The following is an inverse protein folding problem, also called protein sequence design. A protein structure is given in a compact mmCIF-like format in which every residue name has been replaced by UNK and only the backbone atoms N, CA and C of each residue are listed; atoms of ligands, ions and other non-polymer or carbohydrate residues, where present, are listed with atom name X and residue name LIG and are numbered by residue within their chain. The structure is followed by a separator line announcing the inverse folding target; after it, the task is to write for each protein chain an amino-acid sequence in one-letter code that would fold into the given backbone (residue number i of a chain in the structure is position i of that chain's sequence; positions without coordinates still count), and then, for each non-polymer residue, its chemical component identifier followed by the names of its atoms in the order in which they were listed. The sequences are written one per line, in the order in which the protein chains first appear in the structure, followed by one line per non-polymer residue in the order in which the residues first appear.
data_IF_765392477389
#
_entry.id   IF_765392477389
#
_cell.length_a   1.000
_cell.length_b   1.000
_cell.length_c   1.000
_cell.angle_alpha   90.00
_cell.angle_beta   90.00
_cell.angle_gamma   90.00
#
_symmetry.space_group_name_H-M   'P 1'
#
loop_
_entity.id
_entity.type
_entity.pdbx_description
1 polymer ?
#
# COMPACT_ATOMS: atom_id res chain seq x y z
N UNK A 1 23.87 -11.59 -32.90
CA UNK A 1 22.89 -10.37 -32.81
C UNK A 1 22.37 -9.92 -31.94
N UNK A 2 22.89 -9.04 -30.77
CA UNK A 2 22.39 -8.89 -29.63
C UNK A 2 21.22 -7.84 -29.58
N UNK A 3 19.68 -8.53 -28.84
CA UNK A 3 18.46 -7.72 -28.89
C UNK A 3 19.18 -6.51 -27.65
N UNK A 4 19.39 -5.31 -28.38
CA UNK A 4 19.00 -4.31 -27.11
C UNK A 4 17.35 -4.83 -26.26
N UNK A 5 17.56 -4.70 -25.34
CA UNK A 5 16.39 -4.59 -23.91
C UNK A 5 15.42 -3.31 -23.96
N UNK A 6 15.22 -3.05 -24.97
CA UNK A 6 14.24 -2.08 -25.26
C UNK A 6 13.64 -2.11 -23.41
N UNK A 7 13.96 -1.14 -22.75
CA UNK A 7 13.45 -0.91 -20.96
C UNK A 7 12.41 0.21 -21.47
N UNK A 8 11.00 -0.43 -21.00
CA UNK A 8 10.52 0.67 -21.28
C UNK A 8 10.21 1.65 -20.05
N UNK A 9 11.50 1.89 -20.01
CA UNK A 9 11.83 2.53 -18.47
C UNK A 9 11.88 3.94 -18.30
N UNK A 10 11.24 5.23 -19.14
CA UNK A 10 11.03 6.09 -18.74
C UNK A 10 10.07 6.99 -19.84
N UNK A 11 8.69 6.98 -20.17
CA UNK A 11 7.91 7.38 -20.27
C UNK A 11 8.26 9.21 -19.81
N UNK A 12 7.02 9.64 -19.67
CA UNK A 12 7.14 11.25 -19.00
C UNK A 12 7.99 11.70 -17.54
N UNK A 13 8.36 10.57 -16.92
CA UNK A 13 8.64 10.19 -15.72
C UNK A 13 7.93 10.31 -14.79
N UNK A 14 7.98 11.36 -13.52
CA UNK A 14 6.85 11.71 -12.60
C UNK A 14 6.64 12.92 -12.22
N UNK A 15 5.10 13.20 -12.45
CA UNK A 15 4.97 14.75 -12.45
C UNK A 15 3.29 15.11 -11.72
N UNK A 16 4.16 16.23 -10.30
CA UNK A 16 2.82 16.14 -9.29
C UNK A 16 2.24 17.23 -10.00
N UNK A 17 0.66 17.42 -9.92
CA UNK A 17 0.27 18.43 -10.16
C UNK A 17 -1.18 18.62 -9.27
N UNK A 18 -1.13 19.81 -8.18
CA UNK A 18 -1.68 20.04 -7.02
C UNK A 18 -3.62 20.25 -7.70
N UNK A 19 -3.72 20.10 -9.32
CA UNK A 19 -4.81 21.31 -9.45
C UNK A 19 -5.41 20.18 -10.67
N UNK A 20 -5.15 18.58 -10.98
CA UNK A 20 -5.32 17.87 -11.80
C UNK A 20 -7.09 17.79 -12.19
N UNK A 21 -6.87 18.40 -13.21
CA UNK A 21 -8.60 17.57 -14.06
C UNK A 21 -8.33 16.36 -14.90
N UNK A 22 -8.98 15.59 -15.04
CA UNK A 22 -9.15 14.72 -16.22
C UNK A 22 -9.49 14.91 -17.29
N UNK A 23 -9.05 14.76 -18.13
CA UNK A 23 -9.09 14.19 -19.78
C UNK A 23 -10.66 14.28 -20.36
N UNK A 24 -11.64 15.02 -20.71
CA UNK A 24 -12.79 15.12 -21.41
C UNK A 24 -12.79 16.44 -22.31
N UNK A 25 -14.02 15.39 -22.71
CA UNK A 25 -14.45 16.34 -24.02
C UNK A 25 -15.36 17.60 -23.46
N UNK A 26 -16.15 17.49 -22.21
CA UNK A 26 -16.61 18.65 -21.87
C UNK A 26 -16.37 18.40 -20.05
N UNK A 27 -15.34 19.34 -19.59
CA UNK A 27 -14.87 19.55 -18.07
C UNK A 27 -16.08 20.19 -17.01
N UNK A 28 -17.44 20.54 -17.42
CA UNK A 28 -18.61 21.23 -16.25
C UNK A 28 -18.59 20.27 -14.95
N UNK A 29 -18.54 20.25 -14.03
CA UNK A 29 -18.72 19.36 -12.89
C UNK A 29 -17.46 18.44 -12.20
N UNK A 30 -16.01 18.32 -13.06
CA UNK A 30 -15.27 18.26 -12.66
C UNK A 30 -14.47 18.86 -11.50
N UNK A 31 -14.01 18.10 -10.87
CA UNK A 31 -13.11 18.89 -9.69
C UNK A 31 -11.78 18.80 -9.54
N UNK A 32 -11.30 19.70 -9.71
CA UNK A 32 -9.49 19.07 -9.65
C UNK A 32 -9.63 18.83 -8.24
N UNK A 33 -8.43 17.83 -8.55
CA UNK A 33 -7.46 17.26 -7.15
C UNK A 33 -6.10 17.03 -7.73
N UNK A 34 -5.34 16.41 -6.42
CA UNK A 34 -4.19 16.48 -6.11
C UNK A 34 -3.97 15.28 -6.84
N UNK A 35 -2.80 15.18 -7.75
CA UNK A 35 -2.59 13.54 -8.67
C UNK A 35 -0.97 13.67 -9.07
N UNK A 36 -0.34 12.61 -9.62
CA UNK A 36 0.84 12.46 -9.94
C UNK A 36 0.45 11.19 -10.99
N UNK A 37 1.16 11.89 -12.34
CA UNK A 37 1.06 11.61 -13.63
C UNK A 37 2.55 10.47 -13.82
N UNK A 38 2.68 9.61 -14.10
CA UNK A 38 3.99 8.61 -13.83
C UNK A 38 3.58 7.68 -15.18
N UNK A 39 5.02 7.67 -15.89
CA UNK A 39 5.25 6.48 -16.79
C UNK A 39 5.49 5.45 -16.77
N UNK A 40 4.60 4.50 -17.22
CA UNK A 40 4.35 3.13 -17.45
C UNK A 40 6.04 1.88 -16.66
N UNK A 41 6.77 2.52 -16.63
CA UNK A 41 8.00 2.06 -16.16
C UNK A 41 8.28 2.38 -14.89
N UNK A 42 7.47 3.48 -14.28
CA UNK A 42 8.39 4.04 -12.65
C UNK A 42 7.96 3.00 -11.68
N UNK A 43 8.80 2.65 -10.91
CA UNK A 43 9.38 1.87 -9.70
C UNK A 43 8.39 2.82 -8.34
N UNK A 44 7.90 1.85 -7.53
CA UNK A 44 7.27 2.33 -5.81
C UNK A 44 8.21 3.54 -5.20
N UNK A 45 9.88 3.31 -5.53
CA UNK A 45 10.82 3.83 -5.02
C UNK A 45 11.10 5.09 -5.32
N UNK A 46 11.18 5.03 -6.96
CA UNK A 46 11.21 6.25 -7.36
C UNK A 46 9.76 7.39 -7.25
N UNK A 47 8.77 6.49 -7.75
CA UNK A 47 7.76 7.67 -7.01
C UNK A 47 7.46 8.09 -5.50
N UNK A 48 7.89 7.29 -4.73
CA UNK A 48 7.73 7.65 -3.38
C UNK A 48 8.72 8.79 -2.74
N UNK A 49 9.74 8.30 -3.37
CA UNK A 49 10.89 9.70 -3.22
C UNK A 49 11.31 10.95 -4.16
N UNK A 50 10.51 10.84 -5.02
CA UNK A 50 10.06 12.29 -5.35
C UNK A 50 8.92 12.50 -5.41
N UNK A 51 8.00 12.16 -4.88
CA UNK A 51 6.68 13.15 -4.26
C UNK A 51 7.11 13.28 -2.98
N UNK A 52 8.14 12.76 -1.87
CA UNK A 52 8.19 12.90 -0.46
C UNK A 52 9.24 14.49 -0.76
N UNK A 53 10.11 14.39 -1.27
CA UNK A 53 10.66 15.45 -2.00
C UNK A 53 10.07 17.27 -1.81
N UNK A 54 8.65 16.37 -1.97
CA UNK A 54 7.67 18.06 -2.33
C UNK A 54 6.64 17.78 -1.65
N UNK A 55 6.64 16.74 -0.63
CA UNK A 55 6.23 16.94 0.80
C UNK A 55 4.22 16.41 0.27
N UNK A 56 4.51 15.33 -0.84
CA UNK A 56 3.05 14.73 -1.12
C UNK A 56 4.18 13.39 -1.00
N UNK A 57 2.80 12.56 -1.62
CA UNK A 57 3.01 11.30 -1.79
C UNK A 57 1.55 10.35 -2.14
N UNK A 58 2.07 9.38 -2.99
CA UNK A 58 0.99 8.22 -3.41
C UNK A 58 0.86 7.14 -2.98
N UNK A 59 -0.26 6.32 -2.89
CA UNK A 59 -0.27 5.12 -2.71
C UNK A 59 0.49 4.03 -3.40
N UNK A 60 1.56 3.30 -3.12
CA UNK A 60 2.48 2.40 -3.54
C UNK A 60 2.23 0.80 -3.10
N UNK A 61 2.83 -0.01 -3.24
CA UNK A 61 3.02 -1.47 -2.75
C UNK A 61 4.48 -1.16 -1.21
N UNK A 62 4.25 -2.73 -1.01
CA UNK A 62 4.90 -2.79 0.14
C UNK A 62 6.72 -3.11 -0.35
N UNK A 63 7.52 -2.96 -1.34
CA UNK A 63 8.57 -3.51 -2.13
C UNK A 63 8.95 -2.07 -2.63
N UNK A 64 9.78 -1.31 -2.79
CA UNK A 64 10.10 -0.64 -3.54
C UNK A 64 10.90 -0.37 -4.98
N UNK A 65 10.85 -1.59 -5.19
CA UNK A 65 11.24 -1.89 -6.86
C UNK A 65 10.09 -2.55 -7.49
N UNK A 66 9.01 -2.34 -7.08
CA UNK A 66 7.34 -2.91 -7.94
C UNK A 66 7.57 -2.13 -8.61
N UNK A 67 6.94 -2.53 -9.95
CA UNK A 67 6.43 -1.53 -10.96
C UNK A 67 5.09 -1.06 -10.90
N UNK A 68 4.16 -0.18 -10.34
CA UNK A 68 3.26 1.33 -10.28
C UNK A 68 2.16 0.58 -10.99
N UNK A 69 2.54 1.19 -12.43
CA UNK A 69 1.07 0.10 -13.32
C UNK A 69 0.53 -0.79 -13.19
N UNK A 70 1.80 -2.05 -13.03
CA UNK A 70 0.84 -3.49 -13.33
C UNK A 70 0.52 -3.59 -12.09
N UNK A 71 1.57 -3.24 -10.50
CA UNK A 71 0.77 -3.48 -9.13
C UNK A 71 -1.06 -2.56 -9.46
N UNK A 72 -1.02 -1.46 -9.43
CA UNK A 72 -2.19 -1.01 -9.53
C UNK A 72 -3.14 -1.56 -10.14
N UNK A 73 -2.72 -1.92 -11.41
CA UNK A 73 -4.25 -2.47 -12.43
C UNK A 73 -4.28 -3.73 -11.90
N UNK A 74 -3.89 -4.67 -10.62
CA UNK A 74 -4.40 -5.92 -10.45
C UNK A 74 -4.60 -5.77 -8.91
N UNK A 75 -5.22 -4.38 -8.46
CA UNK A 75 -5.31 -4.09 -7.27
C UNK A 75 -4.72 -3.45 -6.33
N UNK A 76 -3.74 -3.96 -5.93
CA UNK A 76 -2.19 -3.72 -5.58
C UNK A 76 -2.90 -2.92 -3.94
N UNK A 77 -1.64 -3.97 -2.92
CA UNK A 77 -1.80 -3.69 -1.69
C UNK A 77 -0.44 -2.87 -1.19
N UNK A 78 -0.56 -2.27 0.06
CA UNK A 78 0.61 -1.49 0.57
C UNK A 78 0.54 -0.80 1.76
N UNK A 79 1.60 -0.70 2.37
CA UNK A 79 1.53 0.14 3.73
C UNK A 79 0.31 0.98 4.34
N UNK A 80 -0.18 1.83 3.19
CA UNK A 80 -0.99 2.33 2.98
C UNK A 80 -2.79 2.72 2.47
N UNK A 81 -2.23 1.16 2.53
CA UNK A 81 -3.98 0.73 1.43
C UNK A 81 -4.91 0.68 2.39
N UNK A 82 -4.53 0.67 4.15
CA UNK A 82 -5.61 0.70 4.80
C UNK A 82 -6.48 2.03 4.98
N UNK A 83 -5.28 3.21 4.76
CA UNK A 83 -6.14 4.48 5.03
C UNK A 83 -6.28 4.97 3.63
N UNK A 84 -6.23 4.72 2.62
CA UNK A 84 -6.06 5.51 0.97
C UNK A 84 -7.25 4.78 -0.21
N UNK A 85 -7.16 2.90 0.60
CA UNK A 85 -7.44 2.16 -0.65
C UNK A 85 -6.55 1.94 -1.57
N UNK A 86 -7.36 0.53 -2.24
CA UNK A 86 -6.27 -0.21 -2.95
C UNK A 86 -5.38 1.21 -3.77
N UNK A 87 -4.36 0.46 -4.82
CA UNK A 87 -3.64 0.66 -5.80
C UNK A 87 -4.72 1.04 -7.10
N UNK A 88 -5.70 0.40 -7.10
CA UNK A 88 -6.90 0.16 -8.27
C UNK A 88 -7.81 1.45 -7.70
N UNK A 89 -7.98 1.95 -6.39
CA UNK A 89 -8.98 2.99 -5.89
C UNK A 89 -8.43 4.23 -6.15
N UNK A 90 -6.97 4.15 -6.45
CA UNK A 90 -6.20 5.30 -6.43
C UNK A 90 -6.20 6.06 -8.02
N UNK A 91 -6.15 5.30 -8.93
CA UNK A 91 -6.56 5.21 -10.60
C UNK A 91 -7.43 6.33 -10.51
N UNK A 92 -6.80 7.77 -11.19
CA UNK A 92 -7.88 8.73 -11.56
C UNK A 92 -7.97 8.56 -12.91
N UNK A 93 -6.77 8.29 -14.00
CA UNK A 93 -6.50 8.11 -15.49
C UNK A 93 -5.57 7.14 -16.06
N UNK A 94 -5.73 6.62 -17.39
CA UNK A 94 -4.68 5.96 -17.94
C UNK A 94 -4.79 6.23 -19.21
N UNK A 95 -3.29 6.78 -19.93
CA UNK A 95 -3.14 6.57 -21.53
C UNK A 95 -2.67 5.22 -22.04
N UNK A 96 -3.70 4.86 -22.68
CA UNK A 96 -3.31 3.22 -23.42
C UNK A 96 -2.89 2.98 -25.04
N UNK A 97 -2.50 2.43 -25.20
CA UNK A 97 -2.48 1.77 -26.70
C UNK A 97 -2.97 0.64 -27.02
N UNK A 98 -4.32 0.84 -27.17
CA UNK A 98 -5.44 -0.39 -27.79
C UNK A 98 -4.42 -1.69 -28.81
N UNK A 99 -4.74 -2.96 -28.83
CA UNK A 99 -4.26 -4.32 -29.75
C UNK A 99 -4.81 -3.48 -30.80
N UNK A 100 -5.40 -2.45 -31.69
CA UNK A 100 -5.62 -2.00 -33.10
C UNK A 100 -4.95 -0.88 -32.95
N UNK A 101 -3.57 -0.60 -32.08
CA UNK A 101 -2.67 0.84 -32.18
C UNK A 101 -3.18 1.75 -32.21
N UNK A 102 -4.65 2.29 -31.83
CA UNK A 102 -5.18 3.22 -31.15
C UNK A 102 -4.64 4.01 -29.79
N UNK A 103 -4.50 4.96 -29.56
CA UNK A 103 -4.45 6.17 -28.33
C UNK A 103 -5.64 6.06 -27.51
N UNK A 104 -6.10 5.88 -26.80
CA UNK A 104 -6.84 6.08 -25.91
C UNK A 104 -6.29 6.67 -24.28
N UNK A 105 -7.47 7.92 -23.89
CA UNK A 105 -7.46 7.97 -22.83
C UNK A 105 -8.69 7.33 -21.38
N UNK A 106 -8.48 6.68 -20.46
CA UNK A 106 -9.66 5.91 -20.29
C UNK A 106 -9.86 6.67 -18.82
N UNK A 107 -10.20 7.09 -18.31
CA UNK A 107 -10.84 7.99 -16.89
C UNK A 107 -12.05 7.55 -16.54
N UNK A 108 -12.97 8.12 -15.40
CA UNK A 108 -14.58 7.86 -15.11
C UNK A 108 -15.63 8.97 -16.42
N UNK A 109 -14.90 9.28 -16.95
CA UNK A 109 -16.08 10.67 -18.12
C UNK A 109 -15.91 9.47 -20.15
N UNK A 110 -14.44 8.81 -20.06
CA UNK A 110 -14.35 8.78 -21.82
C UNK A 110 -13.63 6.91 -21.45
N UNK A 111 -13.74 6.28 -22.24
CA UNK A 111 -13.68 4.58 -22.30
C UNK A 111 -13.83 4.11 -20.71
N UNK A 112 -14.79 4.62 -20.08
CA UNK A 112 -15.06 4.07 -19.00
C UNK A 112 -15.40 2.88 -18.90
N UNK A 113 -15.31 1.42 -19.46
CA UNK A 113 -15.19 0.46 -19.62
C UNK A 113 -13.67 -0.48 -19.27
N UNK A 114 -13.18 0.16 -20.34
CA UNK A 114 -11.21 -0.10 -20.15
C UNK A 114 -11.30 0.75 -18.88
N UNK A 115 -11.65 1.94 -18.03
CA UNK A 115 -11.23 2.49 -17.03
C UNK A 115 -11.91 1.66 -15.90
N UNK A 116 -12.96 0.98 -15.66
CA UNK A 116 -13.01 0.13 -14.84
C UNK A 116 -12.16 -1.29 -15.16
N UNK A 117 -12.01 -1.90 -16.32
CA UNK A 117 -11.58 -3.21 -16.21
C UNK A 117 -9.48 -2.83 -15.77
N UNK A 118 -8.95 -1.72 -15.93
CA UNK A 118 -7.95 -1.45 -15.42
C UNK A 118 -8.11 -1.78 -13.97
N UNK A 119 -8.82 -1.08 -13.21
CA UNK A 119 -9.00 -1.06 -11.89
C UNK A 119 -9.53 -2.47 -10.74
N UNK A 120 -8.41 -3.54 -11.04
CA UNK A 120 -8.52 -4.82 -10.67
C UNK A 120 -8.36 -5.90 -11.45
N UNK A 121 -8.49 -6.05 -12.76
CA UNK A 121 -8.75 -6.60 -13.98
C UNK A 121 -7.29 -7.14 -14.28
N UNK A 122 -6.12 -6.81 -13.81
CA UNK A 122 -5.16 -6.85 -14.33
C UNK A 122 -4.19 -6.16 -15.18
N UNK A 123 -2.82 -5.84 -15.46
CA UNK A 123 -2.72 -5.08 -16.11
C UNK A 123 -2.13 -5.97 -17.64
N UNK A 124 -2.19 -5.43 -18.98
CA UNK A 124 -1.19 -6.11 -19.84
C UNK A 124 -2.57 -6.65 -21.01
N UNK A 125 -4.03 -6.77 -20.48
CA UNK A 125 -4.92 -7.78 -21.11
C UNK A 125 -5.52 -6.66 -22.22
N UNK A 126 -6.03 -5.58 -21.39
CA UNK A 126 -6.63 -4.06 -22.15
C UNK A 126 -5.94 -3.64 -23.22
N UNK A 127 -5.11 -3.24 -22.98
CA UNK A 127 -3.75 -2.73 -24.00
C UNK A 127 -2.87 -2.26 -23.10
N UNK A 128 -1.61 -1.49 -23.71
CA UNK A 128 -0.55 -1.53 -23.34
C UNK A 128 -0.12 0.53 -22.73
N UNK A 129 -0.62 0.21 -21.34
CA UNK A 129 -0.48 1.65 -20.73
C UNK A 129 0.87 2.22 -20.43
N UNK A 130 1.25 3.50 -21.20
CA UNK A 130 2.43 4.36 -21.09
C UNK A 130 2.14 4.90 -20.26
N UNK A 131 1.33 5.92 -19.67
CA UNK A 131 0.82 6.92 -18.66
C UNK A 131 -0.32 6.52 -17.67
N UNK A 132 0.04 6.57 -16.62
CA UNK A 132 -1.09 7.12 -15.40
C UNK A 132 -0.80 7.77 -14.68
N UNK A 133 -2.14 8.15 -14.08
CA UNK A 133 -2.67 9.24 -12.85
C UNK A 133 -3.17 8.94 -11.97
N UNK A 134 -2.48 8.45 -10.91
CA UNK A 134 -3.19 8.00 -9.00
C UNK A 134 -3.05 9.43 -8.81
N UNK A 135 -4.42 9.39 -7.60
CA UNK A 135 -4.61 10.01 -6.65
C UNK A 135 -2.69 10.54 -5.87
N UNK A 136 -2.95 11.63 -5.47
CA UNK A 136 -1.24 12.45 -4.44
C UNK A 136 -2.10 12.72 -3.23
N UNK A 137 -1.17 12.65 -1.89
CA UNK A 137 -1.95 13.11 -0.60
C UNK A 137 -0.58 13.93 -0.52
N UNK A 138 -0.83 15.17 0.83
CA UNK A 138 -0.19 15.55 1.67
C UNK A 138 0.42 14.33 2.23
N UNK A 139 2.38 14.85 2.61
CA UNK A 139 2.76 13.53 3.49
C UNK A 139 2.17 13.59 4.74
N UNK A 140 1.90 12.32 4.93
CA UNK A 140 1.22 11.38 5.99
C UNK A 140 2.03 11.70 7.74
N UNK A 141 1.59 11.89 8.47
CA UNK A 141 2.18 11.67 9.62
C UNK A 141 1.90 10.29 10.08
N UNK A 142 3.37 9.42 10.60
CA UNK A 142 3.15 8.35 11.04
C UNK A 142 3.66 7.68 11.99
N UNK A 143 2.96 6.48 13.21
CA UNK A 143 3.45 5.79 13.84
C UNK A 143 3.36 4.44 13.62
N UNK A 144 4.85 3.86 13.73
CA UNK A 144 4.75 2.41 13.70
C UNK A 144 5.23 1.71 15.42
N UNK A 145 4.47 0.60 14.91
CA UNK A 145 4.31 -0.45 16.04
C UNK A 145 5.24 -1.70 15.78
N UNK A 146 6.11 -2.01 16.94
CA UNK A 146 6.48 -3.55 16.55
C UNK A 146 5.33 -4.23 17.04
N UNK A 147 5.03 -5.59 16.16
CA UNK A 147 4.35 -6.33 16.76
C UNK A 147 5.27 -7.59 16.88
N UNK A 148 5.49 -8.18 17.90
CA UNK A 148 6.23 -9.68 18.20
C UNK A 148 5.20 -10.33 18.66
N UNK A 149 5.48 -11.96 18.97
CA UNK A 149 4.77 -13.16 19.64
C UNK A 149 5.59 -14.31 19.28
N UNK A 150 6.21 -14.60 20.78
CA UNK A 150 6.71 -15.96 20.61
C UNK A 150 6.02 -16.92 21.35
N UNK A 151 5.95 -18.19 21.15
CA UNK A 151 5.98 -19.07 22.15
C UNK A 151 6.63 -19.66 23.08
N UNK A 152 6.04 -19.80 24.47
CA UNK A 152 7.24 -20.35 25.55
C UNK A 152 7.16 -21.72 25.30
N UNK A 153 8.93 -22.18 25.79
CA UNK A 153 9.37 -23.83 25.43
C UNK A 153 8.00 -24.42 25.98
N UNK A 154 7.00 -24.61 26.89
CA UNK A 154 5.67 -25.15 27.32
C UNK A 154 4.71 -25.56 26.49
N UNK A 155 4.59 -24.51 25.46
CA UNK A 155 3.95 -23.63 24.58
C UNK A 155 3.43 -25.32 23.27
N UNK A 156 2.48 -25.51 23.14
CA UNK A 156 2.44 -26.98 22.41
C UNK A 156 1.97 -26.53 20.76
N UNK A 157 1.87 -26.97 20.20
CA UNK A 157 1.60 -26.82 18.56
C UNK A 157 0.25 -26.26 18.93
N UNK A 158 -1.03 -27.67 19.08
CA UNK A 158 -1.93 -26.76 19.43
C UNK A 158 -2.42 -25.67 19.87
N UNK A 159 -1.73 -25.06 20.75
CA UNK A 159 -1.83 -24.18 21.59
C UNK A 159 -1.70 -22.72 20.99
N UNK A 160 -0.46 -22.78 20.02
CA UNK A 160 0.11 -22.07 19.85
C UNK A 160 -0.60 -21.42 18.26
N UNK A 161 -1.08 -22.37 17.45
CA UNK A 161 -2.20 -22.19 16.58
C UNK A 161 -3.42 -21.13 17.05
N UNK A 162 -4.22 -21.94 18.02
CA UNK A 162 -5.51 -21.15 19.26
C UNK A 162 -5.41 -19.81 19.35
N UNK A 163 -3.75 -19.45 20.28
CA UNK A 163 -3.22 -18.21 19.70
C UNK A 163 -3.40 -17.34 18.94
N UNK A 164 -3.00 -17.90 17.61
CA UNK A 164 -2.87 -17.37 16.36
C UNK A 164 -4.44 -17.08 15.59
N UNK A 165 -4.94 -17.97 15.80
CA UNK A 165 -6.38 -17.94 15.50
C UNK A 165 -6.53 -16.89 16.12
N UNK A 166 -6.97 -16.68 17.49
CA UNK A 166 -7.37 -15.40 18.36
C UNK A 166 -6.92 -14.30 18.12
N UNK A 167 -5.37 -14.18 18.17
CA UNK A 167 -4.99 -13.14 17.52
C UNK A 167 -5.40 -11.95 16.01
N UNK A 168 -6.06 -13.21 15.09
CA UNK A 168 -6.30 -12.72 14.02
C UNK A 168 -8.00 -12.72 13.85
N UNK A 169 -8.71 -13.04 15.24
CA UNK A 169 -10.24 -12.77 14.79
C UNK A 169 -9.98 -11.41 15.97
N UNK A 170 -8.99 -10.77 16.08
CA UNK A 170 -9.11 -9.34 17.17
C UNK A 170 -8.10 -7.96 16.73
N UNK A 171 -7.56 -8.81 15.63
CA UNK A 171 -7.06 -7.56 14.63
C UNK A 171 -7.89 -7.05 13.51
N UNK A 172 -9.12 -7.43 13.39
CA UNK A 172 -9.97 -6.95 12.62
C UNK A 172 -10.55 -5.07 13.28
N UNK A 173 -10.34 -5.61 14.95
CA UNK A 173 -11.34 -4.38 15.40
C UNK A 173 -10.39 -2.70 16.03
N UNK A 174 -8.34 -3.45 15.30
CA UNK A 174 -7.95 -2.23 15.15
C UNK A 174 -7.70 -1.75 13.68
N UNK A 175 -7.99 -2.66 12.82
CA UNK A 175 -7.68 -2.24 11.27
C UNK A 175 -9.36 -0.96 11.23
N UNK A 176 -10.14 -1.55 11.83
CA UNK A 176 -11.78 -0.58 11.95
C UNK A 176 -11.40 0.84 12.33
N UNK A 177 -10.38 1.16 13.20
CA UNK A 177 -9.71 2.40 13.46
C UNK A 177 -8.57 2.92 13.13
N UNK A 178 -8.06 2.03 11.87
CA UNK A 178 -6.59 3.15 11.21
C UNK A 178 -5.35 2.16 11.52
N UNK A 179 -5.49 1.15 12.34
CA UNK A 179 -3.71 0.64 12.13
C UNK A 179 -4.17 -0.74 11.44
N UNK A 180 -3.56 -0.99 10.60
CA UNK A 180 -2.83 -1.69 9.68
C UNK A 180 -1.47 -2.26 9.73
N UNK A 181 -1.24 -3.42 9.36
CA UNK A 181 0.25 -3.94 9.34
C UNK A 181 0.31 -5.57 8.39
N UNK A 182 1.65 -5.80 8.49
CA UNK A 182 2.29 -6.63 8.10
C UNK A 182 2.83 -7.69 9.35
N UNK A 183 2.42 -8.78 9.11
CA UNK A 183 2.89 -10.20 9.88
C UNK A 183 3.99 -10.82 8.94
N UNK A 184 4.92 -11.83 9.57
CA UNK A 184 5.51 -13.12 8.86
C UNK A 184 5.05 -13.90 10.39
N UNK A 185 4.39 -15.67 9.85
CA UNK A 185 4.57 -16.21 10.71
C UNK A 185 5.61 -17.59 10.72
N UNK A 186 6.11 -17.84 11.91
CA UNK A 186 7.07 -18.69 11.78
C UNK A 186 6.92 -20.21 11.83
N UNK A 187 6.68 -20.90 10.31
CA UNK A 187 6.12 -22.20 10.43
C UNK A 187 6.64 -23.16 11.22
N UNK A 188 8.47 -22.81 11.58
CA UNK A 188 8.96 -24.07 12.64
C UNK A 188 9.46 -23.73 13.96
N UNK A 189 9.19 -21.93 14.31
CA UNK A 189 9.87 -21.08 15.48
C UNK A 189 8.85 -20.81 16.52
N UNK A 190 7.53 -21.24 15.99
CA UNK A 190 6.39 -20.30 16.85
C UNK A 190 6.58 -18.89 17.23
N UNK A 191 6.38 -18.47 16.07
CA UNK A 191 6.64 -17.07 16.42
C UNK A 191 5.81 -16.35 15.21
N UNK A 192 6.08 -15.01 15.82
CA UNK A 192 4.76 -13.71 14.63
C UNK A 192 5.40 -12.67 15.00
N UNK A 193 6.34 -11.87 14.04
CA UNK A 193 7.39 -10.96 13.89
C UNK A 193 6.55 -9.87 12.63
N UNK A 194 6.49 -8.86 12.92
CA UNK A 194 5.69 -7.97 12.24
C UNK A 194 5.91 -6.10 12.55
N UNK A 195 5.20 -5.27 11.79
CA UNK A 195 4.99 -3.79 12.36
C UNK A 195 3.51 -3.46 11.64
N UNK A 196 2.67 -2.65 13.03
CA UNK A 196 1.78 -1.69 12.14
C UNK A 196 1.63 -0.80 12.20
N UNK A 197 1.23 -0.06 11.44
CA UNK A 197 1.28 2.05 11.40
C UNK A 197 0.02 2.06 11.02
N UNK A 198 -0.22 3.41 12.08
CA UNK A 198 -0.82 4.27 11.92
C UNK A 198 -0.97 5.76 11.49
N UNK A 199 -1.71 6.03 10.21
CA UNK A 199 -1.52 7.39 9.53
C UNK A 199 -2.06 8.27 9.78
N UNK A 200 -1.61 9.79 10.29
CA UNK A 200 -2.45 10.84 10.58
C UNK A 200 -3.08 10.26 12.25
N UNK A 201 -2.74 10.21 12.99
CA UNK A 201 -3.24 9.61 14.24
C UNK A 201 -2.26 10.09 15.33
N UNK A 202 -2.97 10.58 16.39
CA UNK A 202 -2.35 11.09 18.00
C UNK A 202 -2.06 9.55 18.52
N UNK A 203 -1.23 9.56 19.40
CA UNK A 203 -0.64 8.57 20.14
C UNK A 203 -1.80 7.71 21.13
N UNK A 204 -2.99 9.05 21.57
CA UNK A 204 -4.10 8.26 22.40
C UNK A 204 -5.01 7.56 21.32
N UNK A 205 -5.11 8.01 20.17
CA UNK A 205 -6.14 7.26 18.60
C UNK A 205 -5.22 6.01 18.88
N UNK A 206 -3.67 5.63 18.35
CA UNK A 206 -3.57 4.82 18.72
C UNK A 206 -3.49 3.44 19.45
N UNK A 207 -3.30 4.11 20.46
CA UNK A 207 -3.37 3.56 22.26
C UNK A 207 -4.74 2.88 22.49
N UNK A 208 -5.54 3.75 21.77
CA UNK A 208 -7.22 2.90 22.09
C UNK A 208 -7.43 2.30 20.64
N UNK A 209 -6.99 2.48 19.86
CA UNK A 209 -7.07 1.55 18.92
C UNK A 209 -6.61 0.16 18.27
N UNK A 210 -5.49 -0.62 19.74
CA UNK A 210 -4.86 -1.29 19.91
C UNK A 210 -5.12 -2.04 20.81
N UNK A 211 -5.64 -1.33 22.10
CA UNK A 211 -6.07 -1.91 22.56
C UNK A 211 -6.86 -3.33 23.03
N UNK A 212 -7.76 -3.72 22.24
CA UNK A 212 -8.55 -5.07 22.25
C UNK A 212 -7.20 -5.84 21.78
N UNK A 213 -6.61 -5.94 20.80
CA UNK A 213 -5.23 -6.55 20.92
C UNK A 213 -4.18 -6.56 22.04
N UNK A 214 -3.90 -5.31 22.68
CA UNK A 214 -2.83 -5.25 23.73
C UNK A 214 -4.30 -6.33 24.54
N UNK A 215 -5.04 -6.47 25.06
CA UNK A 215 -5.34 -7.04 25.94
C UNK A 215 -5.80 -8.82 25.82
N UNK A 216 -5.68 -9.06 24.72
CA UNK A 216 -5.73 -10.42 24.28
C UNK A 216 -4.23 -10.65 24.49
N UNK A 217 -3.32 -10.08 24.32
CA UNK A 217 -2.04 -10.50 24.01
C UNK A 217 -1.58 -10.74 25.83
N UNK A 218 -1.88 -9.73 26.25
CA UNK A 218 -1.57 -9.85 28.26
C UNK A 218 -2.68 -10.56 28.79
N UNK A 219 -3.30 -11.41 28.47
CA UNK A 219 -4.41 -12.01 28.88
C UNK A 219 -3.51 -13.58 28.36
N UNK A 220 -3.15 -13.44 27.49
CA UNK A 220 -2.62 -14.92 27.08
C UNK A 220 -1.42 -14.95 27.22
N UNK A 221 -0.31 -14.25 27.72
CA UNK A 221 0.60 -14.03 28.29
C UNK A 221 1.02 -14.39 29.83
N UNK A 222 -0.10 -14.09 30.61
CA UNK A 222 -0.38 -14.24 32.13
C UNK A 222 -0.81 -15.31 32.67
N UNK A 223 -1.15 -16.39 31.13
CA UNK A 223 -1.69 -17.70 31.18
C UNK A 223 0.29 -18.70 31.17
N UNK A 224 0.95 -17.96 31.02
CA UNK A 224 2.28 -18.51 30.57
C UNK A 224 2.47 -19.32 28.87
N UNK A 225 1.58 -18.72 28.27
CA UNK A 225 1.34 -19.32 26.68
C UNK A 225 2.40 -18.43 25.67
N UNK A 226 2.69 -17.41 26.21
CA UNK A 226 3.43 -16.57 25.22
C UNK A 226 4.34 -15.22 25.84
N UNK A 227 5.77 -14.95 25.15
CA UNK A 227 6.06 -13.81 25.16
C UNK A 227 5.64 -12.83 24.11
N UNK A 228 5.33 -11.57 24.40
CA UNK A 228 4.74 -10.90 23.04
C UNK A 228 5.84 -9.23 23.64
N UNK A 229 6.09 -8.51 22.43
CA UNK A 229 5.59 -6.92 22.46
C UNK A 229 5.06 -6.15 21.21
N UNK A 230 3.95 -5.41 21.84
CA UNK A 230 3.45 -4.36 20.64
C UNK A 230 3.11 -2.69 21.94
N UNK A 231 4.16 -2.35 20.72
CA UNK A 231 4.98 -1.27 21.38
C UNK A 231 5.56 -0.32 20.37
N UNK A 232 5.52 1.59 20.50
CA UNK A 232 5.87 2.47 19.21
C UNK A 232 7.58 1.86 19.50
N UNK A 233 7.69 2.03 18.33
CA UNK A 233 9.53 1.96 17.52
C UNK A 233 9.46 3.15 17.01
N UNK A 234 10.96 3.69 16.92
CA UNK A 234 11.29 5.15 16.31
C UNK A 234 11.19 4.97 14.46
N UNK A 235 10.47 4.57 14.30
CA UNK A 235 9.88 4.95 12.80
C UNK A 235 9.01 5.60 12.94
N UNK A 236 8.96 7.19 12.65
CA UNK A 236 8.43 8.08 12.44
C UNK A 236 7.78 8.93 11.39
N UNK A 237 8.66 8.54 10.21
CA UNK A 237 8.71 9.34 8.53
C UNK A 237 8.55 7.99 7.85
N UNK A 238 7.90 8.45 6.72
CA UNK A 238 7.49 7.51 5.47
C UNK A 238 8.96 7.61 4.66
N UNK A 239 9.90 8.35 5.01
CA UNK A 239 10.93 8.34 4.38
C UNK A 239 11.62 7.19 5.29
N UNK A 240 11.81 7.06 6.29
CA UNK A 240 12.36 5.96 7.42
C UNK A 240 12.04 4.61 7.21
N UNK A 241 10.63 4.64 7.04
CA UNK A 241 9.88 3.36 6.82
C UNK A 241 10.23 2.60 4.98
N UNK A 242 10.41 3.49 4.57
CA UNK A 242 10.61 3.51 2.88
C UNK A 242 12.41 2.52 2.92
N UNK A 243 13.31 3.18 3.54
CA UNK A 243 14.57 2.53 3.62
C UNK A 243 14.51 1.23 4.49
N UNK A 244 13.54 0.83 5.29
CA UNK A 244 13.45 -0.59 5.61
C UNK A 244 12.57 -1.72 4.80
N UNK A 245 11.90 -0.85 3.84
CA UNK A 245 10.95 -1.86 2.77
C UNK A 245 11.88 -2.60 1.63
N UNK A 246 12.02 -4.05 1.74
CA UNK A 246 12.84 -4.48 0.82
C UNK A 246 12.76 -3.99 -0.87
N UNK A 247 14.05 -4.78 -1.63
CA UNK A 247 14.48 -4.86 -2.74
C UNK A 247 15.06 -5.76 -3.24
N UNK A 248 14.04 -6.43 -4.21
CA UNK A 248 14.50 -7.71 -4.86
C UNK A 248 15.39 -7.42 -6.15
#
# INVERSE_FOLDING_TARGET
MTMKKYRFRKFIGIILDDSFVITADNTTGIVAQKAVTIGAGVQDGELLDTLLAQKAFAVGGANVDVGVVGWATGGGHGVMTGAHGQGADNIIEASLVTPAGEILTANEKQNTDIFWAIRGGGGGTFGVIFNMTLKAYPEPSLTTLALNISGKNATSTEVWWNVIAGHLGVVPQAQDKGVHGYFTLGMNTKSLSGSLFAWNADNATVEAAILPLKQFLSKTASNGTIDYTLAPIPISTVSDLLKLLPSV
#
